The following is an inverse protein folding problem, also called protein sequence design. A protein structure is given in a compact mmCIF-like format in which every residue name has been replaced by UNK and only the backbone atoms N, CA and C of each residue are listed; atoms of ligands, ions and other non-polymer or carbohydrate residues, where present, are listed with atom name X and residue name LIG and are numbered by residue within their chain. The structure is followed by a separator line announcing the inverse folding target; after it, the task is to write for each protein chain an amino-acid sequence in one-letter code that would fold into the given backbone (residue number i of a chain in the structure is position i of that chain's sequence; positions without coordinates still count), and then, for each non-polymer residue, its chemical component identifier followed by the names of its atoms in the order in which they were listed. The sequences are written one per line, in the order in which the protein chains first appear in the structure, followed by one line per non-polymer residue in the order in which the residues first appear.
data_IF_575109386414
#
_entry.id   IF_575109386414
#
_cell.length_a   1.000
_cell.length_b   1.000
_cell.length_c   1.000
_cell.angle_alpha   90.00
_cell.angle_beta   90.00
_cell.angle_gamma   90.00
#
_symmetry.space_group_name_H-M   'P 1'
#
loop_
_entity.id
_entity.type
_entity.pdbx_description
1 polymer ?
#
# COMPACT_ATOMS: atom_id res chain seq x y z
N UNK A 1 5.98 2.55 -27.06
CA UNK A 1 6.20 2.57 -25.48
C UNK A 1 7.53 3.35 -25.05
N UNK A 2 7.89 4.87 -24.77
CA UNK A 2 9.25 5.19 -24.46
C UNK A 2 9.48 5.29 -22.87
N UNK A 3 10.47 4.47 -22.65
CA UNK A 3 11.25 4.15 -21.85
C UNK A 3 12.50 5.36 -20.94
N UNK A 4 11.65 5.71 -20.54
CA UNK A 4 12.64 7.24 -19.86
C UNK A 4 13.59 7.29 -18.91
N UNK A 5 14.62 7.68 -18.98
CA UNK A 5 15.79 7.75 -17.70
C UNK A 5 15.97 8.99 -16.92
N UNK A 6 15.02 10.24 -17.64
CA UNK A 6 15.44 11.30 -17.38
C UNK A 6 14.20 12.11 -17.49
N UNK A 7 14.52 13.50 -16.94
CA UNK A 7 13.21 14.57 -16.92
C UNK A 7 13.09 14.85 -18.15
N UNK A 8 14.18 15.07 -18.56
CA UNK A 8 14.51 15.36 -20.53
C UNK A 8 13.75 14.54 -21.10
N UNK A 9 13.55 13.14 -21.29
CA UNK A 9 13.17 11.90 -22.21
C UNK A 9 11.31 12.00 -21.44
N UNK A 10 11.05 12.39 -20.46
CA UNK A 10 9.40 12.55 -20.11
C UNK A 10 9.23 13.56 -21.28
N UNK A 11 9.78 15.00 -21.00
CA UNK A 11 9.45 15.67 -21.47
C UNK A 11 9.34 15.79 -23.15
N UNK A 12 10.30 15.34 -23.79
CA UNK A 12 10.65 14.76 -25.07
C UNK A 12 9.41 14.09 -25.72
N UNK A 13 9.17 12.53 -24.62
CA UNK A 13 7.75 11.69 -24.86
C UNK A 13 6.60 12.10 -25.09
N UNK A 14 6.58 13.62 -23.85
CA UNK A 14 5.28 13.99 -23.52
C UNK A 14 5.03 14.87 -25.08
N UNK A 15 6.24 15.79 -25.26
CA UNK A 15 5.82 16.71 -26.68
C UNK A 15 5.27 15.66 -27.90
N UNK A 16 5.93 14.28 -27.99
CA UNK A 16 6.16 13.50 -29.63
C UNK A 16 4.74 13.20 -28.89
N UNK A 17 4.30 12.57 -28.03
CA UNK A 17 2.64 12.35 -27.86
C UNK A 17 1.87 13.24 -28.60
N UNK A 18 2.05 14.57 -27.39
CA UNK A 18 1.42 15.55 -27.85
C UNK A 18 1.03 16.30 -29.49
N UNK A 19 2.47 16.04 -30.34
CA UNK A 19 2.64 16.52 -31.42
C UNK A 19 1.88 15.79 -32.27
N UNK A 20 1.88 14.25 -31.72
CA UNK A 20 1.26 13.20 -32.49
C UNK A 20 -0.32 12.95 -32.49
N UNK A 21 -0.77 13.99 -31.35
CA UNK A 21 -2.11 13.71 -31.17
C UNK A 21 -2.30 12.43 -30.74
N UNK A 22 -1.50 11.77 -29.78
CA UNK A 22 -1.17 9.97 -29.29
C UNK A 22 -2.17 10.37 -27.62
N UNK A 23 -3.38 9.43 -27.56
CA UNK A 23 -3.41 9.39 -26.02
C UNK A 23 -1.98 8.79 -25.47
N UNK A 24 -2.17 9.28 -24.07
CA UNK A 24 -0.83 9.40 -23.53
C UNK A 24 -1.40 8.29 -22.00
N UNK A 25 -0.76 7.43 -21.73
CA UNK A 25 -0.43 6.58 -20.26
C UNK A 25 0.98 6.87 -19.89
N UNK A 26 0.82 6.98 -18.41
CA UNK A 26 2.15 6.94 -17.70
C UNK A 26 2.06 5.56 -16.59
N UNK A 27 3.24 5.03 -16.35
CA UNK A 27 3.49 3.86 -15.85
C UNK A 27 4.74 4.03 -15.26
N UNK A 28 4.40 3.91 -13.77
CA UNK A 28 5.57 3.77 -12.54
C UNK A 28 5.62 1.97 -12.60
N UNK A 29 5.07 1.45 -11.50
CA UNK A 29 5.34 -0.13 -11.22
C UNK A 29 4.12 -0.91 -12.02
N UNK A 30 2.92 -0.28 -12.47
CA UNK A 30 2.05 -1.21 -13.44
C UNK A 30 1.43 -1.87 -12.70
N UNK A 31 0.94 -0.87 -11.28
CA UNK A 31 -0.11 -2.07 -10.46
C UNK A 31 -1.49 -1.52 -10.26
N UNK A 32 -1.81 -0.32 -11.54
CA UNK A 32 -2.97 0.09 -11.47
C UNK A 32 -4.21 -0.75 -12.05
N UNK A 33 -5.14 -1.12 -11.12
CA UNK A 33 -5.97 -2.10 -11.15
C UNK A 33 -7.35 -1.82 -12.28
N UNK A 34 -6.97 -1.22 -12.93
CA UNK A 34 -7.93 -0.47 -14.22
C UNK A 34 -7.39 -0.43 -15.41
N UNK A 35 -6.38 -0.70 -15.42
CA UNK A 35 -5.27 -0.86 -16.58
C UNK A 35 -4.87 0.60 -16.60
N UNK A 36 -4.98 1.63 -16.01
CA UNK A 36 -4.49 2.91 -16.68
C UNK A 36 -2.87 3.38 -17.09
N UNK A 37 -2.17 2.47 -16.92
CA UNK A 37 -0.79 2.52 -16.91
C UNK A 37 -0.26 1.90 -18.41
N UNK A 38 -1.43 1.74 -19.44
CA UNK A 38 -1.04 1.30 -21.01
C UNK A 38 -1.90 1.97 -21.59
N UNK A 39 -2.09 2.09 -22.74
CA UNK A 39 -3.35 2.57 -23.59
C UNK A 39 -3.28 1.87 -25.18
N UNK A 40 -4.08 1.51 -25.95
CA UNK A 40 -3.89 1.04 -27.04
C UNK A 40 -4.26 2.09 -28.19
N UNK A 41 -2.67 2.21 -29.38
CA UNK A 41 -2.97 3.02 -30.20
C UNK A 41 -2.52 4.39 -29.68
N UNK A 42 -1.76 4.24 -29.02
CA UNK A 42 -0.92 5.45 -28.11
C UNK A 42 0.51 5.51 -27.70
N UNK A 43 1.06 6.51 -26.93
CA UNK A 43 2.24 6.43 -26.12
C UNK A 43 1.89 6.57 -24.26
N UNK A 44 2.63 5.49 -24.57
CA UNK A 44 3.15 4.84 -22.94
C UNK A 44 4.75 5.29 -22.41
N UNK A 45 4.05 6.45 -21.79
CA UNK A 45 5.38 7.08 -21.18
C UNK A 45 5.93 5.90 -19.85
N UNK A 46 6.84 5.21 -20.27
CA UNK A 46 7.10 4.48 -18.91
C UNK A 46 8.85 4.36 -17.70
N UNK A 47 8.69 5.26 -16.64
CA UNK A 47 9.02 5.74 -15.93
C UNK A 47 10.13 4.55 -15.26
N UNK A 48 9.51 3.14 -15.31
CA UNK A 48 10.09 2.13 -14.35
C UNK A 48 11.73 2.25 -14.52
N UNK A 49 12.49 2.42 -15.39
CA UNK A 49 13.93 3.01 -15.53
C UNK A 49 14.30 4.33 -14.57
N UNK A 50 13.76 5.14 -13.83
CA UNK A 50 13.86 5.98 -13.20
C UNK A 50 13.69 5.90 -11.76
N UNK A 51 14.31 4.77 -11.21
CA UNK A 51 13.98 4.09 -9.95
C UNK A 51 15.06 4.45 -8.73
N UNK A 52 15.92 5.68 -9.15
CA UNK A 52 16.82 6.00 -7.97
C UNK A 52 16.67 6.24 -6.53
N UNK A 53 17.16 5.72 -5.58
CA UNK A 53 16.44 6.70 -4.13
C UNK A 53 17.95 6.95 -3.69
N UNK A 54 17.23 8.25 -2.85
CA UNK A 54 18.54 9.29 -2.34
C UNK A 54 18.05 9.33 -0.90
N UNK A 55 18.65 8.94 0.19
CA UNK A 55 18.71 9.12 1.60
C UNK A 55 19.63 10.04 2.10
N UNK A 56 18.73 11.17 2.20
CA UNK A 56 19.20 12.16 3.77
C UNK A 56 19.20 11.52 5.34
N UNK A 57 19.88 10.75 6.03
CA UNK A 57 19.69 10.06 6.73
C UNK A 57 19.58 11.07 8.30
N UNK A 58 20.22 12.59 8.29
CA UNK A 58 20.57 13.48 9.17
C UNK A 58 19.21 14.53 9.24
N UNK A 59 18.51 14.29 7.84
CA UNK A 59 17.20 15.00 8.01
C UNK A 59 16.07 14.47 7.57
N UNK A 60 16.42 12.71 7.67
CA UNK A 60 15.41 11.94 7.52
C UNK A 60 14.37 12.20 6.48
N UNK A 61 15.01 12.47 5.48
CA UNK A 61 14.32 12.59 3.82
C UNK A 61 14.86 11.49 2.84
N UNK A 62 13.68 10.91 2.31
CA UNK A 62 13.80 10.09 0.81
C UNK A 62 13.53 10.61 -0.12
N UNK A 63 14.63 11.24 -1.55
CA UNK A 63 14.22 11.57 -2.56
C UNK A 63 13.93 10.37 -3.77
N UNK A 64 12.86 10.69 -4.26
CA UNK A 64 12.26 9.00 -4.74
C UNK A 64 12.13 9.56 -6.29
N UNK A 65 12.75 8.53 -7.67
CA UNK A 65 12.15 8.66 -8.49
C UNK A 65 10.78 8.09 -8.91
N UNK A 66 9.56 8.24 -9.67
CA UNK A 66 9.02 8.18 -9.94
C UNK A 66 8.37 6.41 -10.35
N UNK A 67 9.25 5.78 -10.89
CA UNK A 67 9.36 4.69 -11.76
C UNK A 67 9.64 3.66 -10.36
N UNK A 68 10.20 3.99 -9.28
CA UNK A 68 10.46 3.26 -8.18
C UNK A 68 9.58 2.33 -7.69
N UNK A 69 10.20 1.07 -7.47
CA UNK A 69 8.92 0.21 -6.70
C UNK A 69 9.21 0.66 -5.05
N UNK A 70 8.36 0.18 -4.33
CA UNK A 70 8.27 0.17 -2.97
C UNK A 70 9.36 -0.60 -2.28
N UNK A 71 9.99 -1.45 -2.64
CA UNK A 71 10.96 -2.90 -2.16
C UNK A 71 12.50 -1.65 -2.47
N UNK A 72 12.24 -1.10 -3.29
CA UNK A 72 13.38 0.22 -3.77
C UNK A 72 13.62 0.92 -2.96
N UNK A 73 12.51 1.66 -2.34
CA UNK A 73 12.34 2.81 -1.01
C UNK A 73 12.81 1.98 0.03
N UNK A 74 12.05 0.81 0.62
CA UNK A 74 11.97 0.69 1.96
C UNK A 74 13.60 -0.47 2.05
N UNK A 75 14.02 -0.78 1.00
CA UNK A 75 15.77 -1.16 1.17
C UNK A 75 16.92 0.06 1.53
N UNK A 76 16.62 0.98 0.89
CA UNK A 76 17.15 2.15 1.07
C UNK A 76 17.24 2.82 1.87
N UNK A 77 16.04 2.98 2.72
CA UNK A 77 16.11 3.71 3.88
C UNK A 77 16.18 2.91 4.69
N UNK A 78 15.58 1.32 4.68
CA UNK A 78 16.28 0.96 6.28
C UNK A 78 17.97 0.49 6.20
N UNK A 79 18.87 0.68 5.25
CA UNK A 79 20.23 0.77 5.34
C UNK A 79 20.74 2.02 6.26
N UNK A 80 19.17 2.94 7.08
CA UNK A 80 19.68 3.97 7.98
C UNK A 80 18.50 4.10 8.87
N UNK A 81 17.97 2.73 9.13
CA UNK A 81 17.07 2.74 10.14
C UNK A 81 15.88 3.28 10.11
N UNK A 82 15.45 4.03 8.94
CA UNK A 82 14.35 4.65 8.40
C UNK A 82 13.57 3.78 7.42
N UNK A 83 12.20 4.34 7.18
CA UNK A 83 10.78 4.09 6.66
C UNK A 83 10.05 5.03 6.39
N UNK A 84 9.31 4.81 5.84
CA UNK A 84 8.03 6.07 5.58
C UNK A 84 6.75 5.09 5.03
N UNK A 85 5.26 5.33 5.33
CA UNK A 85 4.65 4.84 5.14
C UNK A 85 4.24 4.39 3.27
N UNK A 86 3.69 3.50 2.90
CA UNK A 86 3.92 2.86 1.81
C UNK A 86 2.82 1.72 1.94
N UNK A 87 2.43 0.85 0.63
CA UNK A 87 1.22 -0.08 0.66
C UNK A 87 2.15 -1.25 1.15
N UNK A 88 1.88 -2.22 1.13
CA UNK A 88 2.09 -3.89 1.67
C UNK A 88 3.00 -4.32 0.72
N UNK A 89 2.59 -4.71 -0.33
CA UNK A 89 3.73 -5.24 -1.92
C UNK A 89 4.61 -4.68 -2.08
N UNK A 90 5.64 -5.10 -2.13
CA UNK A 90 7.19 -4.87 -2.56
C UNK A 90 7.37 -3.82 -3.72
N UNK A 91 6.43 -5.09 -4.77
CA UNK A 91 6.86 -4.58 -6.45
C UNK A 91 5.73 -3.52 -6.77
N UNK A 92 4.51 -2.81 -5.74
CA UNK A 92 4.40 -1.93 -5.94
C UNK A 92 5.31 -0.57 -6.61
N UNK A 93 4.75 0.15 -7.65
CA UNK A 93 4.74 1.08 -7.94
C UNK A 93 5.30 2.42 -6.87
N UNK A 94 5.77 3.62 -6.26
CA UNK A 94 6.39 4.22 -5.18
C UNK A 94 5.15 5.84 -6.04
N UNK A 95 4.79 6.10 -7.10
CA UNK A 95 4.42 7.40 -7.92
C UNK A 95 3.01 6.90 -8.07
N UNK A 96 2.31 5.79 -8.54
CA UNK A 96 1.04 5.65 -8.70
C UNK A 96 0.13 5.44 -7.26
N UNK A 97 0.68 4.28 -6.19
CA UNK A 97 0.38 4.74 -5.07
C UNK A 97 0.53 6.09 -3.76
N UNK A 98 1.58 6.48 -4.08
CA UNK A 98 1.52 7.97 -3.46
C UNK A 98 0.47 8.80 -4.30
N UNK A 99 0.25 9.42 -5.59
CA UNK A 99 -0.38 9.92 -5.90
C UNK A 99 -2.11 9.44 -5.82
N UNK A 100 -2.67 8.19 -5.29
CA UNK A 100 -3.73 7.93 -4.97
C UNK A 100 -4.05 8.13 -3.70
N UNK A 101 -3.08 8.30 -2.55
CA UNK A 101 -2.83 8.39 -1.50
C UNK A 101 -1.77 7.83 -0.84
N UNK A 102 -1.78 6.37 -0.92
CA UNK A 102 -1.06 5.49 -0.23
C UNK A 102 -1.31 4.82 1.18
N UNK A 103 -1.31 3.38 1.72
CA UNK A 103 -1.73 3.23 2.97
C UNK A 103 -0.97 1.95 3.15
N UNK A 104 -0.22 1.59 4.39
CA UNK A 104 0.15 -0.07 4.46
C UNK A 104 0.18 -0.27 5.81
N UNK A 105 1.36 -0.85 7.01
CA UNK A 105 1.70 -1.16 7.99
C UNK A 105 1.75 0.09 8.88
N UNK A 106 2.35 0.97 8.14
CA UNK A 106 2.47 2.20 9.33
C UNK A 106 1.87 3.07 9.23
N UNK A 107 0.54 2.89 8.40
CA UNK A 107 -0.63 3.86 8.20
C UNK A 107 -1.57 4.51 9.33
N UNK A 108 -1.22 3.58 11.02
CA UNK A 108 -2.02 4.34 11.98
C UNK A 108 -1.47 5.03 12.79
N UNK A 109 -0.12 4.70 12.73
CA UNK A 109 0.91 5.81 13.30
C UNK A 109 1.12 6.59 12.36
N UNK A 110 1.94 7.01 11.24
CA UNK A 110 2.19 8.02 10.52
C UNK A 110 1.58 8.61 9.09
N UNK A 111 0.39 7.99 9.53
CA UNK A 111 -0.80 8.47 8.40
C UNK A 111 -0.51 8.09 7.14
N UNK A 112 -0.51 8.45 5.76
CA UNK A 112 -0.77 7.99 4.57
C UNK A 112 0.52 7.91 4.10
N UNK A 113 0.64 7.53 2.93
CA UNK A 113 2.20 8.10 2.15
C UNK A 113 2.05 9.51 1.63
N UNK A 114 0.87 10.44 1.50
CA UNK A 114 0.69 11.17 1.12
C UNK A 114 1.12 12.33 2.38
N UNK A 115 0.98 11.82 3.61
CA UNK A 115 0.94 12.78 4.79
C UNK A 115 2.13 13.13 5.28
N UNK A 116 3.14 11.85 4.20
CA UNK A 116 4.98 11.99 4.62
C UNK A 116 5.44 12.59 3.15
N UNK A 117 4.86 13.11 2.32
CA UNK A 117 5.44 14.04 1.40
C UNK A 117 5.65 15.11 1.35
N UNK A 118 6.39 15.53 0.75
CA UNK A 118 7.19 17.15 1.26
C UNK A 118 7.33 17.71 0.17
N UNK A 119 7.91 17.41 -0.78
CA UNK A 119 7.27 17.88 -2.40
C UNK A 119 7.44 16.63 -3.49
N UNK A 120 7.04 17.06 -4.89
CA UNK A 120 7.30 16.34 -5.90
C UNK A 120 7.63 16.84 -7.28
N UNK A 121 8.30 17.00 -8.19
CA UNK A 121 9.38 17.43 -9.31
C UNK A 121 8.37 16.87 -10.48
N UNK A 122 7.60 17.29 -11.09
CA UNK A 122 6.58 17.58 -12.05
C UNK A 122 6.98 17.93 -13.60
N UNK A 123 6.45 16.83 -14.63
CA UNK A 123 6.79 17.47 -15.87
C UNK A 123 5.12 17.88 -16.08
N UNK A 124 4.80 19.10 -16.49
CA UNK A 124 3.44 19.37 -16.95
C UNK A 124 3.11 19.30 -18.14
N UNK A 125 1.61 19.09 -18.94
CA UNK A 125 1.24 18.77 -20.03
C UNK A 125 1.71 19.83 -21.00
N UNK A 126 2.48 20.88 -20.62
CA UNK A 126 2.71 21.95 -21.56
C UNK A 126 4.16 21.99 -21.50
N UNK A 127 5.31 20.68 -20.79
CA UNK A 127 6.64 19.95 -21.05
C UNK A 127 7.33 20.80 -20.09
N UNK A 128 6.31 22.58 -19.12
CA UNK A 128 7.35 22.81 -17.83
C UNK A 128 7.78 21.73 -17.04
N UNK A 129 8.71 22.28 -16.18
CA UNK A 129 9.44 21.37 -15.23
C UNK A 129 8.78 22.32 -13.66
N UNK A 130 8.54 21.47 -12.25
CA UNK A 130 8.04 22.50 -11.55
C UNK A 130 7.92 21.74 -10.27
N UNK A 131 8.70 21.95 -8.90
CA UNK A 131 8.25 21.58 -7.94
C UNK A 131 7.25 22.02 -7.20
N UNK A 132 6.50 20.89 -6.60
CA UNK A 132 5.16 21.63 -6.12
C UNK A 132 5.61 21.04 -4.65
N UNK A 133 5.13 21.71 -3.81
CA UNK A 133 5.20 21.76 -2.32
C UNK A 133 4.13 22.27 -1.36
N UNK A 134 4.28 22.19 0.07
CA UNK A 134 4.07 23.64 0.65
C UNK A 134 4.11 24.88 0.51
N UNK A 135 5.50 25.25 -0.33
CA UNK A 135 5.96 27.32 -0.22
C UNK A 135 5.72 27.30 -1.78
N UNK A 136 5.62 26.04 -2.76
CA UNK A 136 6.17 26.36 -4.28
C UNK A 136 4.46 25.28 -4.66
N UNK A 137 4.09 26.15 -5.58
CA UNK A 137 2.94 25.53 -6.48
C UNK A 137 1.98 24.84 -5.38
N UNK A 138 1.66 25.70 -4.51
CA UNK A 138 0.79 24.54 -3.33
C UNK A 138 -0.33 24.28 -3.55
N UNK A 139 -1.27 24.51 -4.90
CA UNK A 139 -2.44 24.21 -5.25
C UNK A 139 -1.85 23.18 -6.14
N UNK A 140 -1.06 22.79 -6.99
CA UNK A 140 -0.67 21.22 -7.42
C UNK A 140 -0.59 20.34 -6.51
N UNK A 141 0.77 20.76 -5.33
CA UNK A 141 0.88 20.11 -4.11
C UNK A 141 -0.26 18.98 -3.57
N UNK A 142 -1.77 20.05 -3.06
CA UNK A 142 -2.65 19.84 -2.51
C UNK A 142 -3.42 18.57 -3.86
N UNK A 143 -3.06 18.51 -4.94
CA UNK A 143 -3.92 18.23 -5.96
C UNK A 143 -3.19 16.80 -6.21
N UNK A 144 -1.60 16.87 -6.00
CA UNK A 144 -0.96 15.01 -6.55
C UNK A 144 -1.22 14.56 -4.94
N UNK A 145 -1.97 15.09 -3.60
CA UNK A 145 -2.03 14.42 -2.25
C UNK A 145 -3.13 13.69 -2.61
N UNK A 146 -3.97 12.48 -3.49
CA UNK A 146 -4.96 12.33 -3.71
C UNK A 146 -5.51 12.12 -4.68
N UNK A 147 -4.94 12.59 -5.84
CA UNK A 147 -5.78 13.44 -6.89
C UNK A 147 -5.10 12.73 -8.55
N UNK A 148 -4.22 11.49 -8.18
CA UNK A 148 -4.26 10.47 -9.25
C UNK A 148 -2.60 11.28 -10.07
N UNK A 149 -3.01 10.77 -11.41
CA UNK A 149 -2.23 11.15 -12.40
C UNK A 149 -1.97 12.06 -13.19
N UNK A 150 -3.45 12.73 -12.85
CA UNK A 150 -4.29 13.91 -13.85
C UNK A 150 -3.38 15.02 -13.77
N UNK A 151 -2.12 15.59 -13.06
CA UNK A 151 -1.72 17.07 -13.19
C UNK A 151 -0.45 17.26 -13.74
N UNK A 152 0.06 16.11 -14.01
CA UNK A 152 1.37 15.70 -15.17
C UNK A 152 2.33 14.27 -14.67
N UNK A 153 3.33 14.52 -15.16
CA UNK A 153 4.16 13.07 -14.75
C UNK A 153 5.53 13.56 -13.63
N UNK A 154 4.69 13.03 -12.79
CA UNK A 154 5.32 12.92 -11.24
C UNK A 154 7.23 12.32 -11.75
N UNK A 155 8.24 13.09 -11.82
CA UNK A 155 9.52 12.64 -11.59
C UNK A 155 10.31 11.94 -10.51
N UNK A 156 10.04 12.69 -9.40
CA UNK A 156 10.49 12.84 -8.27
C UNK A 156 9.87 13.02 -7.08
N UNK A 157 9.48 12.00 -5.47
CA UNK A 157 8.99 12.39 -4.56
C UNK A 157 10.43 13.00 -3.74
N UNK A 158 9.79 13.54 -2.68
CA UNK A 158 10.55 14.03 -1.16
C UNK A 158 10.14 13.62 0.01
N UNK A 159 10.11 12.70 0.42
CA UNK A 159 9.23 12.02 1.64
C UNK A 159 10.53 12.13 2.66
N UNK A 160 9.07 12.78 3.68
CA UNK A 160 9.74 12.41 5.61
C UNK A 160 9.85 11.26 5.55
N UNK A 161 10.87 10.42 6.71
CA UNK A 161 11.29 9.59 7.14
C UNK A 161 11.06 9.30 8.54
N UNK A 162 10.96 8.19 9.01
CA UNK A 162 10.31 7.72 10.58
C UNK A 162 11.54 6.41 11.11
N UNK A 163 11.87 6.74 12.39
CA UNK A 163 13.02 5.66 12.86
C UNK A 163 12.20 3.96 12.79
N UNK A 164 11.84 3.64 11.94
CA UNK A 164 11.74 2.30 11.80
C UNK A 164 13.21 1.23 11.02
N UNK A 165 13.28 0.07 11.65
CA UNK A 165 14.55 -0.43 11.15
C UNK A 165 13.46 -2.01 11.92
N UNK A 166 13.59 -2.66 12.81
CA UNK A 166 13.02 -3.90 12.99
C UNK A 166 11.80 -3.73 13.45
N UNK A 167 10.31 -4.52 13.36
CA UNK A 167 9.45 -4.74 13.59
C UNK A 167 9.02 -6.09 14.38
N UNK A 168 7.64 -5.95 15.33
CA UNK A 168 7.36 -6.94 15.36
C UNK A 168 6.13 -7.80 14.81
N UNK A 169 5.83 -8.43 13.91
CA UNK A 169 4.86 -8.84 12.85
C UNK A 169 4.81 -10.62 12.69
N UNK A 170 3.50 -10.56 11.90
CA UNK A 170 3.64 -11.81 11.21
C UNK A 170 1.87 -12.28 11.14
N UNK A 171 1.43 -12.91 10.76
CA UNK A 171 -0.08 -13.68 10.58
C UNK A 171 0.08 -14.06 12.10
N UNK A 172 -1.55 -14.08 12.56
CA UNK A 172 -2.41 -14.98 12.85
C UNK A 172 -3.40 -15.15 12.34
N UNK A 173 -4.00 -16.79 12.35
CA UNK A 173 -5.00 -17.11 11.76
C UNK A 173 -6.06 -18.27 12.21
N UNK A 174 -7.17 -18.07 11.74
CA UNK A 174 -8.12 -19.33 12.88
C UNK A 174 -8.86 -19.90 11.40
N UNK A 175 -9.77 -20.91 11.53
CA UNK A 175 -10.77 -21.74 10.50
C UNK A 175 -11.32 -21.01 10.34
N UNK A 176 -11.80 -20.94 8.31
CA UNK A 176 -12.58 -20.33 8.08
C UNK A 176 -14.11 -19.79 8.52
N UNK A 177 -14.17 -21.09 9.29
CA UNK A 177 -15.86 -21.01 10.13
C UNK A 177 -15.93 -19.80 11.07
N UNK A 178 -14.55 -19.00 11.63
CA UNK A 178 -14.88 -18.45 12.55
C UNK A 178 -14.54 -16.74 12.17
N UNK A 179 -15.04 -16.59 10.88
CA UNK A 179 -14.46 -15.50 10.02
C UNK A 179 -15.17 -14.62 10.56
N UNK A 180 -17.06 -14.91 11.14
CA UNK A 180 -17.65 -13.99 11.71
C UNK A 180 -17.44 -13.30 13.37
N UNK A 181 -17.11 -14.27 14.16
CA UNK A 181 -16.64 -13.57 15.54
C UNK A 181 -14.87 -13.38 15.61
N UNK A 182 -14.07 -13.60 14.66
CA UNK A 182 -12.89 -12.81 14.27
C UNK A 182 -13.40 -11.38 13.91
N UNK A 183 -13.87 -11.04 12.74
CA UNK A 183 -13.76 -9.74 12.15
C UNK A 183 -14.82 -8.71 13.27
N UNK A 184 -16.06 -9.79 13.76
CA UNK A 184 -16.50 -8.50 14.84
C UNK A 184 -15.56 -7.95 15.84
N UNK A 185 -14.84 -9.02 16.65
CA UNK A 185 -13.50 -8.80 17.71
C UNK A 185 -12.53 -7.81 16.91
N UNK A 186 -12.17 -7.94 16.01
CA UNK A 186 -11.47 -6.88 14.50
C UNK A 186 -11.87 -5.53 15.04
N UNK A 187 -13.31 -5.80 14.40
CA UNK A 187 -13.58 -4.72 13.99
C UNK A 187 -13.68 -3.43 15.82
N UNK A 188 -13.52 -4.68 16.42
CA UNK A 188 -14.14 -3.62 18.05
C UNK A 188 -12.71 -3.51 18.41
N UNK A 189 -11.91 -4.27 18.43
CA UNK A 189 -10.62 -4.27 19.29
C UNK A 189 -9.57 -2.99 18.75
N UNK A 190 -9.34 -3.63 17.09
CA UNK A 190 -7.93 -2.96 16.73
C UNK A 190 -8.50 -1.11 16.70
N UNK A 191 -9.58 -0.28 16.67
CA UNK A 191 -9.75 1.24 16.83
C UNK A 191 -9.53 1.45 18.24
N UNK A 192 -9.44 0.57 19.00
CA UNK A 192 -9.42 0.89 20.53
C UNK A 192 -7.73 0.72 20.93
N UNK A 193 -7.22 -0.14 20.12
CA UNK A 193 -5.54 -0.44 20.25
C UNK A 193 -4.91 0.49 20.11
N UNK A 194 -3.64 0.77 20.61
CA UNK A 194 -2.71 1.35 20.43
C UNK A 194 -2.17 1.84 19.05
N UNK A 195 -1.94 3.08 18.31
CA UNK A 195 -1.43 3.06 16.97
C UNK A 195 -0.15 2.33 16.75
N UNK A 196 0.52 1.88 17.61
CA UNK A 196 1.60 1.17 17.07
C UNK A 196 1.48 -0.32 16.64
N UNK A 197 0.32 -0.57 16.79
CA UNK A 197 -0.24 -1.83 16.84
C UNK A 197 -1.51 -1.67 15.31
N UNK A 198 -0.78 -2.02 14.53
CA UNK A 198 -1.25 -2.01 12.61
C UNK A 198 -1.80 -3.72 12.65
N UNK A 199 -3.17 -3.99 12.00
CA UNK A 199 -2.97 -5.46 11.57
C UNK A 199 -4.51 -5.01 10.57
N UNK A 200 -3.70 -6.00 9.46
CA UNK A 200 -5.55 -5.83 8.34
C UNK A 200 -5.49 -7.10 8.28
N UNK A 201 -6.96 -7.36 8.41
CA UNK A 201 -7.66 -8.52 8.25
C UNK A 201 -7.55 -8.89 6.71
N UNK A 202 -7.67 -10.62 6.94
CA UNK A 202 -7.45 -11.00 5.34
C UNK A 202 -8.50 -12.25 5.59
N UNK A 203 -9.51 -12.75 4.46
CA UNK A 203 -10.01 -13.82 4.36
C UNK A 203 -9.23 -14.78 3.10
N UNK A 204 -8.28 -15.95 3.27
CA UNK A 204 -7.45 -16.13 2.41
C UNK A 204 -7.53 -17.87 2.21
N UNK A 205 -6.76 -18.18 1.51
CA UNK A 205 -6.27 -19.94 0.79
C UNK A 205 -5.20 -19.98 1.23
N UNK A 206 -4.57 -20.53 2.65
CA UNK A 206 -3.62 -20.56 2.94
C UNK A 206 -2.52 -20.74 2.25
N UNK A 207 -1.70 -20.69 1.53
CA UNK A 207 -0.73 -20.81 0.82
C UNK A 207 0.70 -21.81 1.10
N UNK A 208 0.68 -23.34 -0.13
CA UNK A 208 1.44 -23.90 0.48
C UNK A 208 3.23 -23.67 0.45
N UNK A 209 3.55 -22.83 1.11
CA UNK A 209 4.70 -22.11 1.53
C UNK A 209 5.22 -22.05 2.71
N UNK A 210 6.49 -22.52 3.23
CA UNK A 210 6.63 -21.81 4.66
C UNK A 210 6.33 -20.04 4.57
N UNK A 211 6.30 -19.78 5.99
CA UNK A 211 5.95 -20.15 7.13
C UNK A 211 5.01 -20.51 7.53
N UNK A 212 4.00 -20.72 6.37
CA UNK A 212 2.53 -21.46 7.21
C UNK A 212 2.28 -22.94 7.23
N UNK A 213 2.35 -23.68 8.25
CA UNK A 213 2.24 -24.87 9.25
C UNK A 213 1.20 -25.90 7.69
N UNK A 214 2.49 -26.93 7.18
CA UNK A 214 1.92 -28.02 6.53
C UNK A 214 0.23 -28.37 6.59
N UNK A 215 0.03 -28.60 8.28
CA UNK A 215 -1.83 -28.88 8.36
C UNK A 215 -2.96 -27.89 8.28
N UNK A 216 -2.22 -26.96 7.34
CA UNK A 216 -3.00 -25.63 7.13
C UNK A 216 -3.37 -25.87 5.67
N UNK A 217 -2.19 -25.80 4.82
CA UNK A 217 -2.01 -25.95 3.43
C UNK A 217 -3.45 -25.92 2.61
N UNK A 218 -3.69 -24.91 1.80
CA UNK A 218 -4.96 -24.95 0.78
C UNK A 218 -6.40 -25.14 1.77
N UNK A 219 -6.21 -25.04 3.14
CA UNK A 219 -7.41 -24.94 3.77
C UNK A 219 -7.34 -22.91 3.78
N UNK A 220 -9.00 -23.13 3.85
CA UNK A 220 -9.69 -21.74 3.95
C UNK A 220 -9.58 -20.84 5.56
N UNK A 221 -9.00 -19.85 5.60
CA UNK A 221 -8.66 -19.52 6.82
C UNK A 221 -9.24 -17.72 6.50
N UNK A 222 -9.50 -17.12 7.82
CA UNK A 222 -9.13 -15.77 8.25
C UNK A 222 -8.31 -15.67 9.08
N UNK A 223 -7.52 -14.40 9.05
CA UNK A 223 -6.40 -14.19 9.61
C UNK A 223 -5.88 -12.90 9.79
N UNK A 224 -5.08 -12.28 10.65
CA UNK A 224 -4.55 -11.09 10.35
C UNK A 224 -2.94 -10.75 10.41
N UNK A 225 -2.74 -9.91 9.56
CA UNK A 225 -1.12 -9.94 9.33
C UNK A 225 -1.13 -8.60 10.33
N UNK A 226 0.10 -8.62 11.49
CA UNK A 226 0.01 -7.66 11.90
C UNK A 226 1.39 -7.08 12.16
N UNK A 227 1.37 -5.63 12.41
CA UNK A 227 3.10 -4.98 12.04
C UNK A 227 3.16 -4.37 13.66
N UNK A 228 3.32 -4.45 14.79
CA UNK A 228 3.92 -3.61 15.68
C UNK A 228 4.77 -3.11 16.06
N UNK A 229 4.76 -1.67 16.28
CA UNK A 229 5.96 -0.62 16.22
C UNK A 229 6.81 -0.07 17.48
N UNK A 230 5.68 -0.50 18.29
CA UNK A 230 6.29 -0.22 19.55
C UNK A 230 7.41 -0.76 20.79
N UNK A 231 7.15 -0.47 22.27
CA UNK A 231 9.05 -1.33 22.29
C UNK A 231 8.69 -2.81 22.23
N UNK A 232 9.63 -3.41 21.78
CA UNK A 232 9.53 -5.11 21.80
C UNK A 232 9.55 -5.54 22.97
N UNK A 233 9.64 -4.84 25.07
CA UNK A 233 9.21 -5.36 25.97
C UNK A 233 7.84 -5.45 26.16
N UNK A 234 7.20 -4.42 25.36
CA UNK A 234 5.82 -4.49 25.28
C UNK A 234 4.59 -5.12 24.75
N UNK A 235 5.39 -6.11 23.80
CA UNK A 235 4.78 -6.70 22.95
C UNK A 235 3.97 -8.07 23.24
N UNK A 236 4.18 -8.62 24.12
CA UNK A 236 3.65 -9.70 24.53
C UNK A 236 2.08 -9.02 25.45
N UNK A 237 2.05 -8.22 25.81
CA UNK A 237 1.08 -6.88 26.60
C UNK A 237 0.19 -7.10 25.54
N UNK A 238 0.94 -6.04 24.16
CA UNK A 238 -0.13 -5.74 23.00
C UNK A 238 -0.71 -6.68 22.30
N UNK A 239 0.04 -8.07 22.25
CA UNK A 239 -0.49 -9.43 21.50
C UNK A 239 -1.42 -10.13 22.20
N UNK A 240 -1.76 -10.04 23.74
CA UNK A 240 -2.54 -10.73 24.91
C UNK A 240 -3.63 -10.24 24.47
N UNK A 241 -4.53 -9.91 24.06
CA UNK A 241 -5.67 -9.35 23.39
C UNK A 241 -6.10 -10.55 21.95
N UNK A 242 -4.81 -10.80 21.11
CA UNK A 242 -5.21 -11.32 20.15
C UNK A 242 -5.05 -13.14 20.17
N UNK A 243 -4.16 -13.17 21.13
CA UNK A 243 -3.87 -14.39 21.75
C UNK A 243 -5.24 -15.67 22.10
N UNK A 244 -5.83 -14.38 23.19
CA UNK A 244 -6.65 -14.36 23.91
C UNK A 244 -7.92 -15.68 22.99
N UNK A 245 -7.88 -15.12 21.79
CA UNK A 245 -8.68 -15.86 20.59
C UNK A 245 -8.61 -17.13 20.34
N UNK A 246 -7.41 -17.59 20.83
CA UNK A 246 -6.93 -18.85 20.41
C UNK A 246 -6.08 -19.52 18.61
N UNK A 247 -5.75 -18.60 18.02
CA UNK A 247 -5.21 -18.24 17.40
C UNK A 247 -5.39 -19.98 16.68
N UNK A 248 -5.37 -20.66 15.42
CA UNK A 248 -4.87 -21.98 15.06
C UNK A 248 -3.53 -22.36 14.22
N UNK A 249 -2.87 -20.44 14.56
CA UNK A 249 -1.55 -20.56 13.87
C UNK A 249 -1.14 -18.90 14.60
N UNK A 250 -0.03 -18.81 15.29
CA UNK A 250 0.62 -17.87 15.79
C UNK A 250 1.65 -17.63 15.20
N UNK A 251 1.92 -16.92 14.26
CA UNK A 251 3.47 -16.23 13.23
C UNK A 251 4.15 -15.23 13.78
N UNK A 252 3.79 -14.50 15.09
CA UNK A 252 4.23 -13.19 15.56
C UNK A 252 5.66 -13.62 15.56
N UNK A 253 6.55 -12.47 14.71
CA UNK A 253 8.22 -12.81 15.11
C UNK A 253 8.83 -11.23 14.84
N UNK A 254 10.01 -11.67 15.67
CA UNK A 254 10.85 -10.01 14.74
C UNK A 254 11.44 -10.30 13.74
N UNK A 255 11.41 -9.33 13.07
CA UNK A 255 11.63 -8.80 11.72
C UNK A 255 12.02 -7.31 11.26
N UNK A 256 13.16 -7.42 9.92
CA UNK A 256 13.11 -6.19 9.47
C UNK A 256 11.88 -5.65 8.53
N UNK A 257 11.78 -4.68 8.99
CA UNK A 257 10.23 -3.91 8.12
C UNK A 257 10.66 -4.36 6.85
N UNK A 258 11.61 -3.93 5.75
CA UNK A 258 11.67 -4.79 4.52
C UNK A 258 11.21 -6.13 4.11
N UNK A 259 11.38 -6.67 5.18
CA UNK A 259 11.11 -8.41 4.87
C UNK A 259 9.76 -8.76 5.18
N UNK A 260 8.79 -7.61 5.96
CA UNK A 260 7.41 -7.64 6.02
C UNK A 260 6.57 -7.23 4.54
N UNK A 261 7.18 -6.22 4.33
CA UNK A 261 6.91 -5.51 2.65
C UNK A 261 6.39 -6.46 1.92
N UNK A 262 7.68 -7.32 1.58
CA UNK A 262 8.08 -8.40 0.36
C UNK A 262 7.81 -10.12 0.64
N UNK A 263 6.59 -10.10 1.73
CA UNK A 263 6.48 -11.63 2.55
C UNK A 263 5.50 -12.43 1.45
N UNK A 264 4.56 -11.23 0.75
CA UNK A 264 3.69 -11.63 0.02
C UNK A 264 3.95 -11.85 -1.54
N UNK A 265 5.06 -11.23 -2.10
CA UNK A 265 5.79 -10.81 -3.59
C UNK A 265 5.29 -12.30 -4.08
N UNK A 266 6.16 -13.21 -3.37
CA UNK A 266 6.31 -14.69 -4.04
C UNK A 266 4.96 -15.64 -3.98
N UNK A 267 3.85 -14.88 -3.57
CA UNK A 267 2.58 -15.26 -2.96
C UNK A 267 1.98 -14.50 -5.07
N UNK A 268 2.15 -13.65 -4.97
CA UNK A 268 1.42 -13.02 -6.42
C UNK A 268 2.47 -12.16 -7.48
N UNK A 269 3.06 -13.23 -8.08
CA UNK A 269 4.21 -12.96 -9.27
C UNK A 269 3.33 -12.38 -10.71
N UNK A 270 3.76 -11.66 -11.40
CA UNK A 270 3.32 -11.12 -12.16
C UNK A 270 2.97 -12.40 -13.49
N UNK A 271 1.48 -11.53 -14.03
CA UNK A 271 0.63 -12.52 -15.37
C UNK A 271 -0.45 -13.14 -15.00
N UNK A 272 -0.81 -13.01 -14.08
CA UNK A 272 -2.39 -13.18 -13.52
C UNK A 272 -3.36 -12.43 -13.81
N UNK A 273 -4.23 -12.75 -13.70
CA UNK A 273 -5.22 -12.03 -14.48
C UNK A 273 -6.27 -11.32 -12.67
N UNK A 274 -6.42 -9.84 -12.61
CA UNK A 274 -7.39 -9.19 -11.53
C UNK A 274 -8.36 -8.94 -11.75
N UNK A 275 -9.16 -8.95 -10.64
CA UNK A 275 -10.63 -7.87 -10.64
C UNK A 275 -10.56 -7.23 -9.13
N UNK A 276 -10.81 -6.26 -8.75
CA UNK A 276 -10.76 -5.53 -7.72
C UNK A 276 -11.80 -4.57 -7.30
N UNK A 277 -12.16 -5.23 -6.32
CA UNK A 277 -13.46 -3.88 -5.90
C UNK A 277 -13.27 -3.49 -4.48
N UNK A 278 -13.32 -2.20 -4.01
CA UNK A 278 -13.06 -1.83 -3.16
C UNK A 278 -13.86 -0.52 -2.55
N UNK A 279 -13.88 -0.53 -1.40
CA UNK A 279 -14.85 0.80 -1.13
C UNK A 279 -13.60 1.38 0.62
N UNK A 280 -14.25 2.44 1.09
CA UNK A 280 -13.77 3.20 2.81
C UNK A 280 -15.02 3.21 3.45
N UNK A 281 -14.74 2.75 4.73
CA UNK A 281 -15.83 3.03 5.88
C UNK A 281 -15.52 2.74 7.04
N UNK A 282 -16.25 3.62 7.80
CA UNK A 282 -16.61 4.03 9.62
C UNK A 282 -15.95 2.54 10.28
N UNK A 283 -17.30 1.50 9.45
CA UNK A 283 -17.38 0.64 10.71
C UNK A 283 -17.92 -0.80 9.71
N UNK A 284 -17.93 -1.69 10.18
CA UNK A 284 -18.26 -2.73 9.69
C UNK A 284 -19.62 -3.24 10.38
N UNK A 285 -20.72 -3.47 9.76
CA UNK A 285 -22.13 -3.39 10.41
C UNK A 285 -22.35 -5.21 10.65
N UNK A 286 -22.72 -6.10 11.34
CA UNK A 286 -22.81 -7.18 11.50
C UNK A 286 -23.54 -7.96 10.42
N UNK A 287 -24.75 -7.29 9.25
CA UNK A 287 -24.85 -7.76 8.28
C UNK A 287 -23.81 -8.04 6.96
N UNK A 288 -22.68 -6.76 7.18
CA UNK A 288 -21.69 -6.72 6.23
C UNK A 288 -20.44 -7.66 7.31
N UNK A 289 -20.77 -8.13 8.39
CA UNK A 289 -19.69 -8.83 9.00
C UNK A 289 -20.08 -10.70 8.10
N UNK A 290 -21.65 -10.89 8.52
CA UNK A 290 -22.14 -12.33 8.04
C UNK A 290 -21.64 -12.38 6.45
N UNK A 291 -22.04 -11.43 5.49
CA UNK A 291 -21.41 -11.59 4.48
C UNK A 291 -19.91 -12.00 3.90
N UNK A 292 -19.16 -11.25 4.54
CA UNK A 292 -17.74 -11.68 4.68
C UNK A 292 -17.65 -12.87 5.02
N UNK A 293 -18.29 -13.87 5.90
CA UNK A 293 -17.65 -14.91 6.10
C UNK A 293 -18.71 -16.14 5.46
N UNK A 294 -19.74 -15.61 4.82
CA UNK A 294 -20.14 -16.45 3.74
C UNK A 294 -19.15 -16.55 2.56
N UNK A 295 -18.81 -15.37 1.94
CA UNK A 295 -17.69 -15.27 0.60
C UNK A 295 -16.35 -15.81 1.53
N UNK A 296 -15.86 -15.93 2.58
CA UNK A 296 -14.77 -16.99 2.85
C UNK A 296 -14.87 -17.85 2.55
N UNK A 297 -16.25 -18.55 2.73
CA UNK A 297 -16.29 -19.83 2.51
C UNK A 297 -15.85 -20.23 1.01
N UNK A 298 -16.65 -19.19 0.31
CA UNK A 298 -16.84 -19.36 -1.37
C UNK A 298 -15.57 -18.84 -1.86
N UNK A 299 -14.59 -18.35 -1.72
CA UNK A 299 -13.54 -18.13 -1.82
C UNK A 299 -13.19 -19.02 -3.36
N UNK A 300 -12.90 -18.23 -4.50
CA UNK A 300 -13.18 -18.94 -5.81
C UNK A 300 -11.51 -19.95 -6.62
N UNK A 301 -10.70 -19.41 -5.86
CA UNK A 301 -9.18 -19.81 -6.51
C UNK A 301 -8.67 -19.38 -5.01
N UNK A 302 -7.44 -19.56 -5.42
CA UNK A 302 -6.22 -20.03 -3.95
C UNK A 302 -5.62 -18.50 -4.01
N UNK A 303 -5.82 -17.26 -4.59
CA UNK A 303 -5.21 -15.75 -4.59
C UNK A 303 -6.34 -14.89 -4.41
N UNK A 304 -7.52 -15.58 -4.65
CA UNK A 304 -8.67 -14.77 -4.46
C UNK A 304 -8.93 -14.50 -2.38
N UNK A 305 -9.23 -13.29 -2.92
CA UNK A 305 -8.83 -12.90 -1.17
C UNK A 305 -9.88 -11.67 -0.65
N UNK A 306 -10.29 -11.64 0.41
CA UNK A 306 -11.07 -10.10 1.24
C UNK A 306 -9.87 -9.38 1.87
N UNK A 307 -9.68 -8.53 1.87
CA UNK A 307 -9.00 -7.81 3.16
C UNK A 307 -9.55 -6.63 3.45
N UNK A 308 -9.52 -6.33 5.11
CA UNK A 308 -10.17 -5.04 5.53
C UNK A 308 -8.43 -4.38 6.37
N UNK A 309 -8.18 -3.18 5.41
CA UNK A 309 -6.59 -2.41 5.95
C UNK A 309 -7.27 -1.37 6.99
N UNK A 310 -7.18 -1.31 8.14
CA UNK A 310 -7.14 -0.04 8.78
C UNK A 310 -6.48 1.09 8.58
N UNK A 311 -7.46 2.59 8.36
CA UNK A 311 -6.69 3.02 7.91
C UNK A 311 -7.44 4.65 9.29
N UNK A 312 -7.24 4.47 10.18
CA UNK A 312 -7.30 5.31 11.38
C UNK A 312 -6.21 5.73 12.00
N UNK A 313 -6.55 6.74 12.94
CA UNK A 313 -5.30 6.82 13.92
C UNK A 313 -4.61 7.96 13.01
N UNK A 314 -3.35 8.42 12.93
CA UNK A 314 -2.51 9.48 12.30
C UNK A 314 -3.32 10.02 10.97
N UNK A 315 -4.25 8.87 10.42
CA UNK A 315 -5.05 9.61 8.52
C UNK A 315 -5.83 10.34 9.16
N UNK A 316 -6.98 9.98 10.48
CA UNK A 316 -7.64 10.89 10.97
C UNK A 316 -7.42 11.95 11.39
N UNK A 317 -6.29 12.53 11.79
CA UNK A 317 -5.86 13.85 12.07
C UNK A 317 -6.36 14.83 11.41
N UNK A 318 -5.50 14.05 10.05
CA UNK A 318 -5.66 15.62 8.80
C UNK A 318 -6.75 15.73 7.99
N UNK A 319 -7.49 17.38 8.27
CA UNK A 319 -8.50 17.75 7.69
C UNK A 319 -9.10 16.91 6.30
N UNK A 320 -10.22 16.58 6.19
CA UNK A 320 -10.61 16.41 4.91
C UNK A 320 -9.90 17.10 3.69
N UNK A 321 -10.31 18.45 3.93
CA UNK A 321 -9.58 19.36 2.72
C UNK A 321 -8.42 19.68 2.59
N UNK A 322 -7.69 19.44 3.25
CA UNK A 322 -6.09 19.77 3.44
C UNK A 322 -5.00 19.18 2.39
N UNK A 323 -5.81 17.50 1.79
CA UNK A 323 -5.30 17.10 1.06
C UNK A 323 -6.71 16.58 -0.29
N UNK A 324 -5.88 15.67 -1.51
CA UNK A 324 -7.46 15.79 -2.35
C UNK A 324 -7.77 13.88 -2.16
N UNK A 325 -7.12 13.90 -0.89
CA UNK A 325 -7.60 12.47 -0.50
C UNK A 325 -9.30 12.63 0.16
N UNK A 326 -10.22 12.70 -0.39
CA UNK A 326 -11.25 12.65 0.75
C UNK A 326 -11.97 11.67 1.96
N UNK A 327 -11.41 10.60 1.97
CA UNK A 327 -12.16 9.55 2.99
C UNK A 327 -11.09 9.66 4.67
N UNK A 328 -10.84 10.83 4.72
CA UNK A 328 -9.86 11.23 6.10
C UNK A 328 -10.70 10.23 7.27
N UNK A 329 -12.11 10.39 7.32
CA UNK A 329 -12.96 9.96 8.18
C UNK A 329 -13.15 8.04 8.05
N UNK A 330 -12.91 7.60 7.51
CA UNK A 330 -12.54 6.13 7.25
C UNK A 330 -11.87 5.58 8.20
N UNK A 331 -12.44 4.33 8.93
CA UNK A 331 -11.70 3.36 9.65
C UNK A 331 -11.08 2.00 8.97
N UNK A 332 -11.50 1.99 7.54
CA UNK A 332 -11.39 0.93 7.35
C UNK A 332 -11.29 1.22 5.76
N UNK A 333 -10.41 0.51 4.98
CA UNK A 333 -10.05 0.14 3.83
C UNK A 333 -10.83 -0.90 2.85
N UNK A 334 -11.34 -0.98 2.29
CA UNK A 334 -12.07 -2.58 1.71
C UNK A 334 -11.21 -2.81 0.22
N UNK A 335 -10.39 -4.48 0.48
CA UNK A 335 -10.20 -4.48 -1.20
C UNK A 335 -11.27 -6.30 -1.22
N UNK A 336 -12.19 -6.41 -1.80
CA UNK A 336 -11.80 -7.62 -2.57
C UNK A 336 -11.37 -8.17 -3.72
N UNK A 337 -10.54 -8.81 -3.77
CA UNK A 337 -9.71 -9.56 -4.99
C UNK A 337 -9.84 -10.73 -5.68
N UNK A 338 -10.72 -10.71 -6.39
CA UNK A 338 -10.28 -11.90 -7.72
C UNK A 338 -9.07 -12.34 -8.44
N UNK A 339 -8.57 -13.00 -7.78
CA UNK A 339 -7.35 -13.48 -8.82
C UNK A 339 -7.27 -14.77 -9.57
N UNK A 340 -7.17 -14.73 -10.56
CA UNK A 340 -6.95 -16.31 -11.96
C UNK A 340 -5.61 -16.38 -12.10
N UNK A 341 -4.95 -17.24 -11.99
CA UNK A 341 -3.79 -17.66 -12.84
C UNK A 341 -3.91 -18.29 -14.30
N UNK A 342 -4.91 -18.61 -14.48
CA UNK A 342 -5.11 -19.06 -15.92
C UNK A 342 -5.16 -17.53 -16.62
N UNK A 343 -4.43 -17.65 -17.76
CA UNK A 343 -4.67 -16.45 -18.95
C UNK A 343 -5.31 -17.28 -20.45
#
# INVERSE_FOLDING_TARGET
VAKCRSVADVQAALDAGRRAGLPIAVRGGGHNGAGLGTVDDGLVIDLSPMDAVEVDADRRTARVQGGATLGRLDAATHEHGLATPAGIISTTGVGGLTLGGGHGYLTRRYGLTIDNLLAADVVLADGRVVTASETEHPDLFWALRGGGGNFGVVTSFTFRLHPVHTVICGPTAWPVSDTADVLRWYRDFLPSADEDLYGFFATLTVPPVAPFPEQFHLHKACGIVWCYLGDPADAEEAFAPVRALEPAFDGIHEAPYPALQSVFDGLYPPGYQWYWRGDFFRTVPDAAVEEHARFAEALPTLHSTMHLYPIDGAVNRVGADETAFAHRDATYSQAIVGVDPAS
#
